data_IF_818380411648
#
_entry.id   IF_818380411648
#
_cell.length_a   1.000
_cell.length_b   1.000
_cell.length_c   1.000
_cell.angle_alpha   90.00
_cell.angle_beta   90.00
_cell.angle_gamma   90.00
#
_symmetry.space_group_name_H-M   'P 1'
#
loop_
_entity.id
_entity.type
_entity.pdbx_description
1 polymer ?
#
# COMPACT_ATOMS: atom_id res chain seq x y z
N UNK A 1 -5.10 -12.85 -2.42
CA UNK A 1 -4.12 -13.00 -3.57
C UNK A 1 -3.02 -13.00 -3.39
N UNK A 2 -2.32 -13.35 -4.01
CA UNK A 2 -0.87 -13.20 -4.24
C UNK A 2 0.02 -12.85 -5.33
N UNK A 3 0.54 -11.22 -5.20
CA UNK A 3 1.64 -10.54 -6.06
C UNK A 3 2.97 -10.50 -5.90
N UNK A 4 3.82 -10.72 -6.86
CA UNK A 4 5.46 -10.53 -6.93
C UNK A 4 5.89 -8.63 -6.59
N UNK A 5 6.46 -8.53 -5.88
CA UNK A 5 7.05 -7.13 -5.33
C UNK A 5 8.76 -7.28 -5.51
N UNK A 6 9.33 -6.70 -7.06
CA UNK A 6 10.65 -7.07 -6.95
C UNK A 6 11.39 -8.39 -7.17
N UNK A 7 10.27 -9.71 -7.26
CA UNK A 7 10.69 -11.18 -7.06
C UNK A 7 10.17 -11.78 -5.96
N UNK A 8 10.35 -11.03 -4.46
CA UNK A 8 9.54 -11.66 -3.52
C UNK A 8 7.70 -11.35 -3.31
N UNK A 9 7.49 -12.50 -3.53
CA UNK A 9 5.96 -12.89 -3.10
C UNK A 9 5.16 -12.20 -1.72
N UNK A 10 4.44 -11.20 -1.77
CA UNK A 10 3.50 -11.31 -0.82
C UNK A 10 2.12 -11.40 -0.81
N UNK A 11 1.54 -11.92 0.47
CA UNK A 11 -0.02 -11.93 0.22
C UNK A 11 -0.87 -11.11 0.50
N UNK A 12 -1.75 -10.44 -0.25
CA UNK A 12 -2.94 -9.51 0.37
C UNK A 12 -4.21 -10.36 0.72
N UNK A 13 -4.30 -9.48 1.48
CA UNK A 13 -5.92 -9.90 2.55
C UNK A 13 -6.92 -9.21 2.57
N UNK A 14 -8.16 -9.53 1.86
CA UNK A 14 -9.20 -8.43 2.16
C UNK A 14 -9.74 -8.73 3.27
N UNK A 15 -9.65 -8.24 4.68
CA UNK A 15 -10.45 -8.83 6.05
C UNK A 15 -11.23 -8.08 6.64
N UNK A 16 -12.35 -8.30 7.23
CA UNK A 16 -13.80 -7.65 7.43
C UNK A 16 -12.94 -6.86 9.58
N UNK A 17 -11.88 -7.64 9.94
CA UNK A 17 -11.21 -8.13 11.29
C UNK A 17 -9.63 -8.10 10.82
N UNK A 18 -8.46 -7.75 11.78
CA UNK A 18 -7.26 -8.11 11.38
C UNK A 18 -7.05 -9.31 12.55
N UNK A 19 -6.33 -10.36 11.70
CA UNK A 19 -5.98 -11.59 13.10
C UNK A 19 -5.44 -11.14 13.87
N UNK A 20 -5.86 -12.14 15.20
CA UNK A 20 -5.61 -11.64 16.67
C UNK A 20 -4.37 -11.32 16.76
N UNK A 21 -3.27 -11.97 16.23
CA UNK A 21 -1.82 -11.27 16.40
C UNK A 21 -1.37 -9.83 16.05
N UNK A 22 -2.00 -9.53 15.26
CA UNK A 22 -2.12 -8.43 14.70
C UNK A 22 -3.40 -7.33 14.92
N UNK A 23 -4.40 -7.48 16.00
CA UNK A 23 -5.24 -6.45 16.28
C UNK A 23 -4.76 -5.43 16.96
N UNK A 24 -3.91 -5.62 17.75
CA UNK A 24 -3.23 -4.31 18.45
C UNK A 24 -2.77 -3.10 17.94
N UNK A 25 -2.03 -3.38 16.73
CA UNK A 25 -1.35 -2.62 15.99
C UNK A 25 -2.59 -2.28 14.75
N UNK A 26 -3.46 -2.79 14.17
CA UNK A 26 -4.76 -2.50 13.60
C UNK A 26 -5.62 -1.96 13.62
N UNK A 27 -6.02 -1.76 15.00
CA UNK A 27 -7.04 -1.30 15.68
C UNK A 27 -7.53 0.18 14.86
N UNK A 28 -6.42 1.07 14.18
CA UNK A 28 -6.12 2.37 14.00
C UNK A 28 -6.12 2.55 12.34
N UNK A 29 -5.83 1.46 11.96
CA UNK A 29 -5.09 1.48 10.18
C UNK A 29 -6.26 0.46 9.40
N UNK A 30 -6.09 1.55 7.94
CA UNK A 30 -7.27 1.02 7.11
C UNK A 30 -6.18 0.12 6.52
N UNK A 31 -4.97 -0.07 6.76
CA UNK A 31 -4.31 -0.83 5.66
C UNK A 31 -2.86 -1.41 6.99
N UNK A 32 -2.56 -2.12 6.39
CA UNK A 32 -1.24 -3.01 7.61
C UNK A 32 -0.41 -3.76 6.37
N UNK A 33 0.97 -3.60 6.38
CA UNK A 33 1.95 -3.78 5.52
C UNK A 33 2.48 -4.82 6.69
N UNK A 34 2.62 -6.34 6.62
CA UNK A 34 3.82 -6.64 7.21
C UNK A 34 5.31 -7.02 6.92
N UNK A 35 6.01 -6.01 6.51
CA UNK A 35 7.51 -6.91 6.09
C UNK A 35 7.89 -8.10 6.31
N UNK A 36 7.90 -8.83 7.65
CA UNK A 36 8.87 -9.82 7.83
C UNK A 36 7.95 -11.36 7.67
N UNK A 37 6.54 -11.00 7.39
CA UNK A 37 5.75 -12.00 6.76
C UNK A 37 5.40 -12.20 5.74
N UNK A 38 5.36 -10.73 4.77
CA UNK A 38 5.30 -10.67 3.64
C UNK A 38 3.70 -10.81 2.93
N UNK A 39 3.08 -10.24 3.73
CA UNK A 39 1.92 -10.00 3.95
C UNK A 39 1.32 -8.24 3.96
N UNK A 40 0.33 -8.05 2.95
CA UNK A 40 -0.56 -7.37 3.26
C UNK A 40 -1.96 -7.28 3.65
N UNK A 41 -2.30 -6.39 4.06
CA UNK A 41 -3.76 -6.61 4.35
C UNK A 41 -4.36 -5.13 4.71
N UNK A 42 -5.61 -5.51 4.16
CA UNK A 42 -6.73 -4.11 3.91
C UNK A 42 -8.18 -4.41 4.54
N UNK A 43 -8.25 -3.64 5.27
CA UNK A 43 -9.24 -3.53 6.62
C UNK A 43 -10.46 -2.92 5.20
N UNK A 44 -11.64 -4.04 5.08
CA UNK A 44 -12.84 -3.82 4.54
C UNK A 44 -13.64 -2.79 5.58
N UNK A 45 -13.50 -1.61 4.97
CA UNK A 45 -14.01 -0.61 5.46
C UNK A 45 -15.75 -0.64 5.60
N UNK A 46 -16.46 -0.60 6.34
CA UNK A 46 -18.22 -1.11 6.66
C UNK A 46 -18.76 0.44 7.37
N UNK A 47 -17.99 1.24 6.93
CA UNK A 47 -18.69 2.87 7.32
C UNK A 47 -20.03 2.83 6.25
N UNK A 48 -21.21 2.85 7.03
CA UNK A 48 -22.69 2.98 5.98
C UNK A 48 -22.24 4.67 5.51
N UNK A 49 -21.49 5.70 5.82
CA UNK A 49 -21.29 6.66 5.07
C UNK A 49 -20.62 6.72 3.57
N UNK A 50 -20.30 6.12 3.28
CA UNK A 50 -20.04 5.64 2.22
C UNK A 50 -20.47 4.56 1.25
N UNK A 51 -20.39 5.47 -0.14
CA UNK A 51 -21.33 4.41 -0.86
C UNK A 51 -20.20 3.19 -1.50
N UNK A 52 -20.90 1.91 -2.22
CA UNK A 52 -20.17 1.13 -2.89
C UNK A 52 -19.03 1.42 -3.94
N UNK A 53 -19.02 2.55 -4.25
CA UNK A 53 -17.87 3.31 -5.41
C UNK A 53 -16.69 3.93 -4.50
N UNK A 54 -17.12 4.65 -3.42
CA UNK A 54 -16.23 5.09 -2.32
C UNK A 54 -15.64 3.94 -1.64
N UNK A 55 -16.34 3.08 -1.23
CA UNK A 55 -15.61 2.09 -0.38
C UNK A 55 -14.12 1.66 -1.37
N UNK A 56 -14.81 1.13 -2.83
CA UNK A 56 -13.92 0.79 -3.50
C UNK A 56 -12.61 1.35 -3.92
N UNK A 57 -12.94 2.67 -3.82
CA UNK A 57 -11.85 3.85 -4.17
C UNK A 57 -10.84 3.90 -2.98
N UNK A 58 -11.68 3.89 -1.83
CA UNK A 58 -11.43 3.82 -0.44
C UNK A 58 -10.06 3.06 -0.31
N UNK A 59 -10.70 1.12 -0.37
CA UNK A 59 -10.00 0.65 -0.42
C UNK A 59 -8.66 0.09 -1.67
N UNK A 60 -8.84 0.79 -2.84
CA UNK A 60 -7.50 0.85 -4.03
C UNK A 60 -6.77 1.74 -3.51
N UNK A 61 -6.96 2.69 -2.62
CA UNK A 61 -5.87 4.23 -2.35
C UNK A 61 -5.33 3.10 -1.35
N UNK A 62 -5.70 2.78 -0.51
CA UNK A 62 -5.23 1.63 0.90
C UNK A 62 -4.55 0.45 0.29
N UNK A 63 -4.55 0.21 -0.81
CA UNK A 63 -3.86 -1.03 -1.05
C UNK A 63 -2.60 -0.15 -2.19
N UNK A 64 -2.85 0.54 -2.71
CA UNK A 64 -2.27 1.39 -3.42
C UNK A 64 -0.97 1.51 -2.57
N UNK A 65 -1.06 2.33 -1.13
CA UNK A 65 -0.32 2.96 -0.29
C UNK A 65 1.11 1.55 0.44
N UNK A 66 -0.12 0.37 0.76
CA UNK A 66 0.98 -0.53 1.46
C UNK A 66 1.54 -1.09 0.39
N UNK A 67 1.31 -1.54 -0.88
CA UNK A 67 2.29 -1.52 -1.96
C UNK A 67 3.35 -0.98 -2.23
N UNK A 68 3.24 0.35 -1.88
CA UNK A 68 4.35 1.19 -2.52
C UNK A 68 5.20 0.55 -1.15
N UNK A 69 5.08 0.96 0.17
CA UNK A 69 5.83 0.14 0.80
C UNK A 69 6.36 -0.84 0.94
N UNK A 70 5.65 -1.91 0.36
CA UNK A 70 6.69 -3.21 -0.01
C UNK A 70 7.92 -3.02 -1.04
N UNK A 71 7.04 -1.96 -1.83
CA UNK A 71 8.41 -1.83 -2.72
C UNK A 71 9.78 -1.04 -2.57
N UNK A 72 9.22 -0.18 -1.34
CA UNK A 72 10.24 0.61 -0.74
C UNK A 72 11.34 -0.41 0.36
N UNK A 73 10.28 -1.38 0.99
CA UNK A 73 11.09 -2.38 1.23
C UNK A 73 12.17 -3.52 0.48
N UNK A 74 11.03 -3.74 -0.59
CA UNK A 74 12.11 -4.85 -1.03
C UNK A 74 13.08 -3.95 -2.21
N UNK A 75 13.41 -3.08 -2.48
CA UNK A 75 14.44 -2.21 -2.88
C UNK A 75 15.70 -1.63 -2.00
N UNK A 76 15.15 -1.88 -1.23
CA UNK A 76 16.27 -1.40 0.34
C UNK A 76 16.58 -0.14 0.87
N UNK A 77 15.39 0.56 0.29
CA UNK A 77 15.72 1.96 0.39
C UNK A 77 14.83 2.47 2.26
N UNK A 78 13.95 1.36 2.87
CA UNK A 78 13.31 1.28 3.61
C UNK A 78 14.61 1.16 4.98
N UNK A 79 15.83 0.67 4.63
CA UNK A 79 16.91 0.53 5.20
C UNK A 79 17.53 1.45 5.45
N UNK A 80 17.96 2.06 4.09
CA UNK A 80 18.84 3.50 3.80
C UNK A 80 18.65 3.46 2.75
N UNK A 81 17.99 5.47 3.05
CA UNK A 81 17.61 6.56 2.36
C UNK A 81 18.97 7.08 2.15
N UNK A 82 20.13 6.90 2.32
CA UNK A 82 21.63 7.60 2.15
C UNK A 82 21.64 9.06 3.35
N UNK A 83 21.77 9.74 2.98
CA UNK A 83 21.65 10.89 3.89
C UNK A 83 20.47 11.95 4.19
N UNK A 84 19.27 11.41 3.78
CA UNK A 84 17.74 11.70 3.72
C UNK A 84 17.37 10.74 4.83
N UNK A 85 16.62 11.29 5.88
CA UNK A 85 16.15 10.71 6.83
C UNK A 85 15.08 10.05 6.11
N UNK A 86 14.94 8.53 6.69
CA UNK A 86 14.01 7.96 6.30
C UNK A 86 12.50 8.63 5.49
N UNK A 87 12.95 9.16 4.09
CA UNK A 87 12.10 9.45 3.27
C UNK A 87 11.14 8.16 2.82
N UNK A 88 11.54 6.94 2.74
CA UNK A 88 11.50 5.88 2.22
C UNK A 88 10.20 5.50 3.47
N UNK A 89 10.22 5.50 4.37
CA UNK A 89 9.08 5.33 5.61
C UNK A 89 8.43 6.90 5.97
N UNK A 90 8.28 7.76 5.37
CA UNK A 90 7.71 9.06 5.23
C UNK A 90 6.22 8.85 4.75
N UNK A 91 5.29 8.40 5.92
CA UNK A 91 3.82 8.62 5.41
C UNK A 91 3.59 9.42 4.07
N UNK A 92 3.67 10.62 4.38
CA UNK A 92 3.64 11.57 2.67
C UNK A 92 3.81 11.38 2.08
N UNK A 93 4.85 11.18 1.66
CA UNK A 93 5.56 10.34 0.61
C UNK A 93 4.92 9.49 -0.33
N UNK A 94 4.75 7.78 0.61
CA UNK A 94 4.06 6.81 -0.11
C UNK A 94 2.51 7.21 -0.16
N UNK A 95 1.82 8.09 0.71
CA UNK A 95 0.65 8.58 0.44
C UNK A 95 0.58 9.48 -1.30
N UNK A 96 2.01 10.46 -1.17
CA UNK A 96 1.22 11.11 -2.70
C UNK A 96 1.74 10.34 -3.78
N UNK A 97 2.82 9.76 -3.07
CA UNK A 97 3.11 8.30 -4.11
C UNK A 97 1.89 7.88 -4.89
N UNK A 98 1.06 6.79 -3.88
CA UNK A 98 0.32 6.19 -4.22
C UNK A 98 -1.18 7.04 -4.62
N UNK A 99 -1.44 8.26 -4.57
CA UNK A 99 -2.40 8.55 -5.25
C UNK A 99 -2.19 9.73 -6.16
N UNK A 100 -0.76 9.87 -6.73
CA UNK A 100 -0.21 10.26 -8.32
C UNK A 100 -0.11 9.18 -8.99
N UNK A 101 0.36 8.03 -8.77
CA UNK A 101 1.13 6.64 -9.64
C UNK A 101 -0.27 6.27 -10.33
N UNK A 102 -1.49 6.46 -10.22
CA UNK A 102 -2.62 6.13 -11.61
C UNK A 102 -2.61 7.75 -12.29
N UNK A 103 -2.39 8.27 -12.05
CA UNK A 103 -2.56 9.88 -12.75
C UNK A 103 -0.79 10.28 -13.78
N UNK A 104 -0.05 9.83 -13.33
CA UNK A 104 1.38 9.80 -13.53
C UNK A 104 0.97 8.58 -14.92
N UNK A 105 0.90 7.45 -14.17
CA UNK A 105 0.73 6.34 -15.33
C UNK A 105 -0.12 6.62 -16.62
N UNK A 106 -1.41 7.47 -16.11
CA UNK A 106 -2.18 7.88 -17.19
C UNK A 106 -1.70 8.49 -18.41
N UNK A 107 -1.05 9.82 -18.13
CA UNK A 107 -0.08 10.54 -18.48
C UNK A 107 0.99 9.79 -19.49
N UNK A 108 1.89 9.25 -18.67
CA UNK A 108 2.73 8.27 -19.41
C UNK A 108 2.33 7.31 -20.57
N UNK A 109 1.09 6.58 -20.05
CA UNK A 109 0.23 5.92 -21.15
C UNK A 109 -0.21 6.70 -22.25
N UNK A 110 -0.51 7.98 -22.12
CA UNK A 110 -1.19 9.00 -22.81
C UNK A 110 0.01 9.65 -24.03
N UNK A 111 1.30 9.65 -23.62
CA UNK A 111 2.28 10.48 -24.45
C UNK A 111 3.52 8.91 -25.03
N UNK A 112 2.56 7.43 -24.49
CA UNK A 112 3.88 7.06 -25.16
C UNK A 112 4.87 6.50 -24.33
N UNK A 113 5.25 7.16 -23.24
CA UNK A 113 6.41 7.07 -22.97
C UNK A 113 6.33 5.74 -21.70
N UNK A 114 5.25 5.23 -21.04
CA UNK A 114 5.04 3.53 -20.10
C UNK A 114 5.67 2.39 -21.09
N UNK A 115 6.51 2.18 -20.85
CA UNK A 115 7.51 1.02 -21.64
C UNK A 115 7.66 -0.35 -20.64
#
# INVERSE_FOLDING_TARGET
MTISIMGTCYDIHFVKEYPERLKGVGEYADGLFNRCNREIYILKNRDKDFTDEGRKRHMNCVLRHEIIHAYLEESGLSANSNMISAWAQNEEMVDWLAIQSPKIFATFQEVGCLD
#
